data_IF_955014760827
#
_entry.id   IF_955014760827
#
_cell.length_a   1.000
_cell.length_b   1.000
_cell.length_c   1.000
_cell.angle_alpha   90.00
_cell.angle_beta   90.00
_cell.angle_gamma   90.00
#
_symmetry.space_group_name_H-M   'P 1'
#
loop_
_entity.id
_entity.type
_entity.pdbx_description
1 polymer ?
#
# COMPACT_ATOMS: atom_id res chain seq x y z
N UNK A 1 -20.28 14.37 0.12
CA UNK A 1 -20.53 14.29 0.77
C UNK A 1 -20.57 12.32 1.22
N UNK A 2 -21.17 11.14 -0.21
CA UNK A 2 -20.81 10.22 0.14
C UNK A 2 -19.93 9.41 0.10
N UNK A 3 -18.78 10.24 -0.74
CA UNK A 3 -17.63 9.61 -0.90
C UNK A 3 -16.70 9.68 0.26
N UNK A 4 -16.56 10.72 1.39
CA UNK A 4 -16.13 10.84 2.62
C UNK A 4 -17.06 9.52 3.51
N UNK A 5 -18.27 9.20 3.09
CA UNK A 5 -18.97 8.40 4.54
C UNK A 5 -18.64 7.07 3.60
N UNK A 6 -18.25 6.41 2.07
CA UNK A 6 -17.51 5.54 1.80
C UNK A 6 -16.38 5.10 2.37
N UNK A 7 -15.42 6.44 2.44
CA UNK A 7 -14.22 6.21 2.94
C UNK A 7 -14.01 6.20 4.61
N UNK A 8 -15.04 6.64 5.21
CA UNK A 8 -15.72 6.56 6.87
C UNK A 8 -14.36 7.61 7.76
N UNK A 9 -14.78 8.68 6.42
CA UNK A 9 -13.80 9.89 7.46
C UNK A 9 -14.75 11.25 7.27
N UNK A 10 -16.70 11.10 7.20
CA UNK A 10 -17.34 11.92 7.32
C UNK A 10 -17.38 12.65 7.94
N UNK A 11 -17.17 12.50 9.57
CA UNK A 11 -17.07 13.22 10.50
C UNK A 11 -15.81 14.37 10.41
N UNK A 12 -15.03 14.55 9.54
CA UNK A 12 -14.29 15.16 9.55
C UNK A 12 -14.13 16.53 8.42
N UNK A 13 -15.19 16.24 7.83
CA UNK A 13 -15.97 16.92 6.50
C UNK A 13 -15.84 18.40 6.72
N UNK A 14 -15.94 18.94 8.01
CA UNK A 14 -15.58 20.12 8.70
C UNK A 14 -14.12 20.72 8.68
N UNK A 15 -13.08 19.76 8.87
CA UNK A 15 -11.90 19.84 9.52
C UNK A 15 -10.86 20.42 8.49
N UNK A 16 -9.81 20.97 8.65
CA UNK A 16 -8.89 21.27 7.74
C UNK A 16 -8.29 19.92 7.83
N UNK A 17 -7.84 19.80 6.50
CA UNK A 17 -6.77 18.64 5.79
C UNK A 17 -5.95 18.71 6.64
N UNK A 18 -5.18 19.37 7.61
CA UNK A 18 -3.51 19.30 7.97
C UNK A 18 -3.95 18.52 9.28
N UNK A 19 -5.27 18.98 9.69
CA UNK A 19 -5.66 18.14 11.30
C UNK A 19 -6.03 16.87 11.34
N UNK A 20 -5.76 16.23 9.54
CA UNK A 20 -6.38 14.89 9.75
C UNK A 20 -4.95 14.00 10.07
N UNK A 21 -5.12 12.78 10.83
CA UNK A 21 -3.56 12.13 11.01
C UNK A 21 -3.63 11.34 9.78
N UNK A 22 -2.28 10.85 9.39
CA UNK A 22 -1.93 10.39 8.22
C UNK A 22 -2.58 9.37 7.49
N UNK A 23 -2.75 8.33 8.27
CA UNK A 23 -4.05 7.49 7.79
C UNK A 23 -5.45 7.66 6.98
N UNK A 24 -5.85 8.73 8.00
CA UNK A 24 -6.88 9.85 7.67
C UNK A 24 -6.76 10.64 6.33
N UNK A 25 -6.06 11.36 6.22
CA UNK A 25 -5.48 11.51 4.78
C UNK A 25 -5.25 10.88 3.89
N UNK A 26 -4.11 9.56 3.94
CA UNK A 26 -4.74 8.15 2.77
C UNK A 26 -6.44 8.22 2.30
N UNK A 27 -6.81 8.17 3.78
CA UNK A 27 -8.65 7.71 2.77
C UNK A 27 -8.95 9.21 2.26
N UNK A 28 -8.72 10.34 2.46
CA UNK A 28 -9.24 11.64 2.06
C UNK A 28 -8.86 11.54 0.39
N UNK A 29 -7.48 11.20 -0.06
CA UNK A 29 -6.51 11.40 -0.72
C UNK A 29 -7.21 9.85 -1.87
N UNK A 30 -8.36 8.51 -1.18
CA UNK A 30 -8.78 7.68 -2.00
C UNK A 30 -10.29 8.51 -2.51
N UNK A 31 -10.39 9.11 -1.44
CA UNK A 31 -12.23 10.26 -1.87
C UNK A 31 -11.85 10.82 -2.88
N UNK A 32 -10.54 11.50 -2.53
CA UNK A 32 -10.09 12.95 -3.56
C UNK A 32 -10.01 12.17 -5.10
N UNK A 33 -9.39 10.98 -5.19
CA UNK A 33 -8.94 10.42 -6.81
C UNK A 33 -10.80 9.73 -7.41
N UNK A 34 -11.59 9.67 -6.65
CA UNK A 34 -13.24 9.06 -6.63
C UNK A 34 -13.75 9.96 -7.19
N UNK A 35 -13.53 11.14 -7.04
CA UNK A 35 -14.79 12.36 -7.38
C UNK A 35 -14.60 12.54 -9.09
N UNK A 36 -13.67 12.17 -9.53
CA UNK A 36 -13.71 12.06 -11.15
C UNK A 36 -14.30 10.63 -11.77
N UNK A 37 -14.95 9.81 -10.66
CA UNK A 37 -15.19 8.78 -11.27
C UNK A 37 -14.31 7.75 -12.09
N UNK A 38 -13.12 7.24 -11.79
CA UNK A 38 -11.71 6.95 -12.87
C UNK A 38 -12.25 5.23 -12.96
N UNK A 39 -12.17 4.67 -14.46
CA UNK A 39 -12.40 3.37 -14.53
C UNK A 39 -11.12 2.38 -13.88
N UNK A 40 -9.94 3.48 -13.92
CA UNK A 40 -8.71 3.14 -13.46
C UNK A 40 -7.91 3.95 -12.61
N UNK A 41 -7.22 3.35 -11.32
CA UNK A 41 -7.01 3.82 -9.76
C UNK A 41 -5.43 3.75 -9.61
N UNK A 42 -4.50 4.66 -9.75
CA UNK A 42 -3.08 4.45 -9.56
C UNK A 42 -3.03 4.96 -7.92
N UNK A 43 -2.51 3.98 -7.20
CA UNK A 43 -1.87 4.11 -5.81
C UNK A 43 -0.63 3.71 -5.92
N UNK A 44 0.01 4.75 -5.04
CA UNK A 44 1.16 5.01 -4.50
C UNK A 44 1.80 4.68 -3.15
N UNK A 45 2.26 3.37 -2.94
CA UNK A 45 2.37 2.78 -1.76
C UNK A 45 1.37 3.34 -0.16
N UNK A 46 0.27 3.20 -0.88
CA UNK A 46 -1.52 3.27 -0.28
C UNK A 46 -0.97 2.73 1.55
N UNK A 47 -0.44 1.93 2.00
CA UNK A 47 -0.49 1.19 2.94
C UNK A 47 1.10 1.91 3.79
N UNK A 48 1.55 2.81 3.15
CA UNK A 48 2.70 3.04 4.09
C UNK A 48 2.39 4.38 4.92
N UNK A 49 3.13 4.19 6.33
CA UNK A 49 2.93 4.76 7.95
C UNK A 49 1.26 4.43 7.84
N UNK A 50 0.45 3.43 7.50
CA UNK A 50 -0.71 3.50 7.78
C UNK A 50 -0.92 2.27 8.87
N UNK A 51 -1.70 2.52 10.33
CA UNK A 51 -1.90 1.00 11.11
C UNK A 51 -2.50 -0.01 10.34
N UNK A 52 -2.72 -0.95 11.13
CA UNK A 52 -3.08 -2.47 10.74
C UNK A 52 -4.01 -2.42 10.37
N UNK A 53 -4.95 -1.55 11.05
CA UNK A 53 -6.71 -1.20 11.58
C UNK A 53 -7.04 -0.88 10.40
N UNK A 54 -6.53 0.41 10.13
CA UNK A 54 -6.87 1.07 8.34
C UNK A 54 -6.45 0.36 7.34
N UNK A 55 -5.19 0.09 7.11
CA UNK A 55 -4.68 -1.08 6.18
C UNK A 55 -6.13 -1.80 5.77
N UNK A 56 -6.37 -3.09 6.69
CA UNK A 56 -7.59 -3.56 6.45
C UNK A 56 -8.76 -2.57 5.96
N UNK A 57 -8.91 -1.57 6.27
CA UNK A 57 -10.16 -0.82 6.00
C UNK A 57 -9.98 -0.28 5.08
N UNK A 58 -8.63 0.14 4.20
CA UNK A 58 -8.07 0.96 2.45
C UNK A 58 -8.39 -0.42 1.90
N UNK A 59 -8.43 -1.58 2.39
CA UNK A 59 -8.07 -2.87 1.26
C UNK A 59 -9.68 -3.49 1.32
N UNK A 60 -10.30 -3.31 1.85
CA UNK A 60 -12.22 -3.18 1.92
C UNK A 60 -12.60 -2.31 0.77
N UNK A 61 -11.88 -1.21 0.94
CA UNK A 61 -12.85 -0.76 0.17
C UNK A 61 -12.36 -0.79 -1.26
N UNK A 62 -10.88 -0.85 -1.62
CA UNK A 62 -10.58 -1.07 -2.67
C UNK A 62 -10.82 -2.57 -3.19
N UNK A 63 -11.29 -3.09 -2.64
CA UNK A 63 -12.56 -4.37 -3.07
C UNK A 63 -13.47 -4.19 -3.61
N UNK A 64 -13.82 -3.56 -2.95
CA UNK A 64 -15.78 -3.15 -3.28
C UNK A 64 -16.31 -2.04 -4.67
N UNK A 65 -14.39 -1.35 -4.48
CA UNK A 65 -14.57 -0.68 -5.71
C UNK A 65 -14.13 -1.59 -7.05
N UNK A 66 -12.93 -2.13 -6.84
CA UNK A 66 -13.34 -3.42 -7.62
C UNK A 66 -14.66 -4.52 -8.47
N UNK A 67 -14.96 -4.76 -7.32
CA UNK A 67 -16.28 -5.40 -7.38
C UNK A 67 -16.99 -4.59 -8.00
N UNK A 68 -16.78 -3.04 -7.88
CA UNK A 68 -18.27 -2.41 -8.79
C UNK A 68 -17.63 -2.29 -10.09
N UNK A 69 -16.34 -2.49 -10.31
CA UNK A 69 -15.77 -3.36 -11.76
C UNK A 69 -14.46 -1.54 -12.34
N UNK A 70 -13.89 -1.21 -11.22
CA UNK A 70 -12.53 -0.23 -11.42
C UNK A 70 -11.70 -1.39 -11.42
N UNK A 71 -10.62 -0.76 -11.85
CA UNK A 71 -8.90 -1.34 -12.11
C UNK A 71 -8.46 -0.72 -10.87
N UNK A 72 -7.32 -1.38 -10.56
CA UNK A 72 -6.22 -0.82 -9.40
C UNK A 72 -4.93 -1.04 -9.72
N UNK A 73 -4.40 -0.69 -9.89
CA UNK A 73 -2.94 -0.55 -10.02
C UNK A 73 -2.14 -0.03 -9.02
N UNK A 74 -1.30 -0.84 -7.94
CA UNK A 74 -0.69 -0.73 -7.00
C UNK A 74 0.73 -1.05 -7.01
N UNK A 75 1.38 0.06 -6.67
CA UNK A 75 2.92 -0.25 -6.02
C UNK A 75 2.98 -0.16 -4.51
N UNK A 76 3.91 -1.52 -4.07
CA UNK A 76 3.77 -1.38 -2.66
C UNK A 76 4.96 -2.54 -2.49
N UNK A 77 5.70 -2.07 -1.25
CA UNK A 77 6.37 -2.96 -0.66
C UNK A 77 6.14 -3.96 0.40
N UNK A 78 4.57 -3.54 0.97
CA UNK A 78 4.10 -4.18 1.87
C UNK A 78 3.08 -5.51 0.98
N UNK A 79 4.22 -6.89 1.45
CA UNK A 79 3.70 -8.13 1.00
C UNK A 79 2.34 -8.82 0.88
N UNK A 80 2.40 -8.85 2.49
CA UNK A 80 0.87 -9.32 2.95
C UNK A 80 -0.08 -8.05 2.67
N UNK A 81 -0.29 -6.54 2.28
CA UNK A 81 -1.31 -6.31 1.76
C UNK A 81 -1.45 -6.60 0.39
N UNK A 82 -0.47 -6.52 -0.73
CA UNK A 82 -0.91 -7.23 -1.72
C UNK A 82 -1.18 -8.48 -2.20
N UNK A 83 -0.17 -9.14 -1.22
CA UNK A 83 -0.96 -10.70 -1.31
C UNK A 83 -2.09 -11.05 -1.25
N UNK A 84 -2.55 -10.67 -0.19
CA UNK A 84 -4.01 -10.44 0.16
C UNK A 84 -5.11 -9.63 -1.08
N UNK A 85 -4.92 -8.54 -1.22
CA UNK A 85 -5.33 -7.66 -1.91
C UNK A 85 -5.77 -7.97 -3.90
N UNK A 86 -4.25 -8.20 -4.33
CA UNK A 86 -4.25 -8.37 -5.59
C UNK A 86 -4.65 -9.18 -6.06
N UNK A 87 -5.14 -9.21 -7.74
CA UNK A 87 -5.73 -10.58 -8.23
C UNK A 87 -4.10 -11.30 -9.25
N UNK A 88 -3.28 -10.35 -9.73
CA UNK A 88 -1.91 -10.31 -10.21
C UNK A 88 -0.68 -9.99 -9.67
N UNK A 89 0.32 -9.93 -9.56
CA UNK A 89 1.64 -8.88 -8.88
C UNK A 89 2.57 -9.71 -9.92
N UNK A 90 3.59 -8.66 -9.96
CA UNK A 90 4.71 -8.22 -10.52
C UNK A 90 5.79 -8.30 -10.17
N UNK A 91 6.92 -8.70 -9.16
CA UNK A 91 7.66 -8.02 -8.61
C UNK A 91 8.83 -8.12 -9.65
N UNK A 92 9.40 -6.61 -9.04
CA UNK A 92 10.57 -6.06 -9.42
C UNK A 92 11.62 -5.90 -8.52
N UNK A 93 12.37 -6.52 -8.96
CA UNK A 93 14.09 -6.13 -8.16
C UNK A 93 15.06 -5.17 -9.42
N UNK A 94 14.85 -3.76 -8.48
CA UNK A 94 16.45 -3.32 -9.42
C UNK A 94 15.68 -3.15 -11.05
N UNK A 95 14.43 -3.06 -11.16
CA UNK A 95 13.62 -2.45 -12.46
C UNK A 95 13.84 -3.51 -13.08
N UNK A 96 14.27 -4.44 -12.42
CA UNK A 96 14.03 -6.07 -13.60
C UNK A 96 12.86 -6.92 -13.07
N UNK A 97 11.98 -7.46 -13.89
CA UNK A 97 10.74 -8.50 -13.30
C UNK A 97 11.44 -9.87 -13.08
N UNK A 98 11.03 -9.72 -11.72
CA UNK A 98 11.82 -11.19 -11.17
C UNK A 98 10.86 -12.32 -11.16
N UNK A 99 9.60 -11.99 -11.02
CA UNK A 99 8.15 -12.66 -10.84
C UNK A 99 6.88 -12.20 -11.26
N UNK A 100 6.16 -12.89 -11.87
CA UNK A 100 4.64 -12.38 -12.35
C UNK A 100 3.68 -13.71 -12.63
N UNK A 101 2.71 -12.82 -11.93
CA UNK A 101 1.21 -14.58 -11.73
C UNK A 101 0.48 -13.74 -10.53
N UNK A 102 -0.16 -14.66 -10.25
CA UNK A 102 -1.26 -14.97 -8.99
C UNK A 102 -0.66 -14.93 -7.52
N UNK A 103 -1.13 -14.06 -6.66
CA UNK A 103 -0.29 -14.49 -5.34
C UNK A 103 0.19 -15.49 -4.66
N UNK A 104 -0.47 -16.90 -5.04
CA UNK A 104 -0.69 -18.25 -4.74
C UNK A 104 0.99 -18.67 -5.70
N UNK A 105 1.41 -18.77 -6.32
CA UNK A 105 2.44 -18.66 -7.76
C UNK A 105 3.94 -17.73 -6.93
N UNK A 106 3.44 -16.67 -7.62
CA UNK A 106 4.48 -15.45 -6.51
C UNK A 106 5.13 -15.87 -5.44
N UNK A 107 4.28 -15.87 -4.08
CA UNK A 107 4.45 -16.23 -2.90
C UNK A 107 5.35 -17.49 -2.57
N UNK A 108 5.65 -18.54 -3.57
CA UNK A 108 6.16 -19.46 -3.38
C UNK A 108 7.32 -19.28 -4.50
N UNK A 109 7.76 -18.07 -5.40
CA UNK A 109 8.97 -18.23 -6.63
C UNK A 109 10.29 -18.24 -5.17
N UNK A 110 11.38 -18.62 -5.47
CA UNK A 110 12.09 -18.63 -4.39
C UNK A 110 13.09 -17.15 -4.58
N UNK A 111 13.05 -16.56 -5.70
CA UNK A 111 13.11 -15.74 -6.65
C UNK A 111 13.00 -13.84 -5.52
N UNK A 112 11.60 -14.43 -5.48
CA UNK A 112 10.92 -12.86 -4.48
C UNK A 112 11.52 -13.58 -3.45
N UNK A 113 11.65 -14.30 -2.47
CA UNK A 113 11.60 -15.18 -1.37
C UNK A 113 13.30 -14.64 -1.32
N UNK A 114 14.05 -14.70 -1.75
CA UNK A 114 15.33 -13.77 -2.45
C UNK A 114 15.79 -12.85 -1.84
N UNK A 115 14.82 -12.41 -2.88
CA UNK A 115 14.52 -10.61 -2.92
C UNK A 115 13.99 -9.65 -2.33
N UNK A 116 13.23 -10.39 -0.95
CA UNK A 116 12.29 -10.04 -0.17
C UNK A 116 13.29 -10.02 1.47
N UNK A 117 13.61 -11.23 1.40
CA UNK A 117 15.07 -11.49 2.67
C UNK A 117 16.44 -10.63 2.36
N UNK A 118 16.95 -10.47 1.50
CA UNK A 118 18.07 -9.47 1.12
C UNK A 118 17.57 -8.48 1.14
N UNK A 119 16.74 -7.41 1.08
CA UNK A 119 16.55 -6.51 1.58
C UNK A 119 16.40 -6.13 3.26
N UNK A 120 16.43 -7.48 3.76
CA UNK A 120 15.91 -7.24 5.57
C UNK A 120 17.46 -6.85 6.09
N UNK A 121 18.39 -7.33 5.56
CA UNK A 121 19.57 -7.80 5.69
C UNK A 121 20.64 -6.32 5.72
N UNK A 122 19.67 -5.78 4.68
CA UNK A 122 20.36 -4.45 4.25
C UNK A 122 20.09 -2.98 4.75
N UNK A 123 18.84 -3.37 5.78
CA UNK A 123 18.46 -2.14 6.58
C UNK A 123 19.02 -1.96 7.89
N UNK A 124 19.46 -3.55 8.26
CA UNK A 124 20.50 -3.58 9.90
C UNK A 124 21.87 -3.18 9.41
N UNK A 125 22.35 -3.08 8.41
CA UNK A 125 23.98 -2.47 8.30
C UNK A 125 23.99 -1.30 8.36
N UNK A 126 22.89 -0.65 8.08
CA UNK A 126 23.23 1.09 8.53
C UNK A 126 23.56 1.52 9.91
N UNK A 127 22.55 0.49 10.58
CA UNK A 127 22.50 1.03 12.05
C UNK A 127 23.47 0.80 12.89
N UNK A 128 24.24 -0.06 13.00
CA UNK A 128 25.77 -0.45 13.50
C UNK A 128 26.77 0.64 13.70
N UNK A 129 27.07 1.16 12.58
CA UNK A 129 28.13 2.50 12.45
C UNK A 129 28.02 3.52 13.30
N UNK A 130 26.85 3.74 13.58
CA UNK A 130 26.95 4.75 14.77
C UNK A 130 27.08 5.39 15.96
N UNK A 131 27.80 3.81 16.93
CA UNK A 131 27.95 3.44 17.81
C UNK A 131 28.97 3.37 18.73
N UNK A 132 30.19 3.87 17.81
CA UNK A 132 31.63 4.09 18.45
C UNK A 132 32.25 5.47 18.04
N UNK A 133 32.35 5.73 19.38
CA UNK A 133 33.86 6.92 19.43
C UNK A 133 33.20 8.35 20.19
N UNK A 134 33.39 7.87 21.95
CA UNK A 134 33.90 9.05 22.62
C UNK A 134 34.44 7.85 23.56
N UNK A 135 35.84 8.43 23.56
CA UNK A 135 36.58 8.60 24.98
C UNK A 135 37.18 9.56 25.22
#
# INVERSE_FOLDING_TARGET
MELLEFTGIERHAAALADTLSYGQRKLLELAYVLVADPAVVLLDEPAGGVNPSLIQHLAARIRELNAAGRTFLIVEHNMDFVMGLCDRITVLDYGTVVAAGPPAIVREDPRVLDAYLGADDDDKADDDEAGGGHD
#
